data_IF_566547066347
#
_entry.id   IF_566547066347
#
_cell.length_a   1.000
_cell.length_b   1.000
_cell.length_c   1.000
_cell.angle_alpha   90.00
_cell.angle_beta   90.00
_cell.angle_gamma   90.00
#
_symmetry.space_group_name_H-M   'P 1'
#
loop_
_entity.id
_entity.type
_entity.pdbx_description
1 polymer ?
#
# COMPACT_ATOMS: atom_id res chain seq x y z
N UNK A 1 48.44 44.20 -15.93
CA UNK A 1 47.70 43.56 -17.25
C UNK A 1 46.59 42.49 -16.70
N UNK A 2 45.53 42.98 -16.87
CA UNK A 2 44.69 41.85 -15.94
C UNK A 2 44.09 40.93 -16.86
N UNK A 3 43.61 39.97 -16.67
CA UNK A 3 43.48 38.81 -17.57
C UNK A 3 41.75 38.34 -16.76
N UNK A 4 40.38 38.66 -17.41
CA UNK A 4 39.83 38.16 -16.57
C UNK A 4 39.33 36.86 -17.28
N UNK A 5 38.61 36.39 -16.44
CA UNK A 5 37.41 35.19 -16.42
C UNK A 5 36.83 34.98 -17.71
N UNK A 6 37.14 34.03 -17.80
CA UNK A 6 36.00 32.75 -18.33
C UNK A 6 35.96 31.44 -18.03
N UNK A 7 35.41 30.91 -17.18
CA UNK A 7 35.09 29.26 -16.71
C UNK A 7 34.04 28.83 -17.86
N UNK A 8 34.02 27.90 -18.70
CA UNK A 8 33.29 27.59 -19.39
C UNK A 8 31.93 27.10 -18.82
N UNK A 9 30.69 27.69 -19.01
CA UNK A 9 29.79 27.33 -18.66
C UNK A 9 28.57 26.53 -19.72
N UNK A 10 27.93 25.67 -18.46
CA UNK A 10 27.02 24.86 -19.22
C UNK A 10 27.24 23.09 -20.06
N UNK A 11 27.39 22.21 -18.80
CA UNK A 11 25.84 21.91 -18.60
C UNK A 11 24.65 21.83 -19.73
N UNK A 12 24.56 21.65 -20.37
CA UNK A 12 23.25 21.22 -21.36
C UNK A 12 23.61 19.58 -21.31
N UNK A 13 22.81 19.24 -20.14
CA UNK A 13 22.69 17.85 -19.94
C UNK A 13 21.54 16.83 -21.15
N UNK A 14 22.03 16.77 -22.40
CA UNK A 14 21.21 15.87 -23.27
C UNK A 14 20.64 14.52 -22.57
N UNK A 15 19.77 14.69 -21.22
CA UNK A 15 19.47 13.82 -21.34
C UNK A 15 18.63 13.00 -22.23
N UNK A 16 18.93 12.30 -23.43
CA UNK A 16 18.19 11.42 -24.38
C UNK A 16 17.32 10.58 -23.32
N UNK A 17 15.94 11.35 -23.43
CA UNK A 17 15.17 10.17 -22.96
C UNK A 17 14.76 8.89 -23.55
N UNK A 18 15.76 7.79 -23.37
CA UNK A 18 15.57 6.86 -23.97
C UNK A 18 14.39 6.26 -23.12
N UNK A 19 13.67 5.73 -24.39
CA UNK A 19 12.45 4.96 -23.58
C UNK A 19 12.99 4.01 -23.00
N UNK A 20 13.50 4.00 -21.42
CA UNK A 20 13.53 2.86 -20.80
C UNK A 20 12.26 1.86 -20.94
N UNK A 21 12.66 0.80 -22.47
CA UNK A 21 11.73 -0.69 -22.39
C UNK A 21 11.51 -1.10 -21.12
N UNK A 22 9.94 -0.69 -20.42
CA UNK A 22 9.44 -1.31 -19.42
C UNK A 22 9.31 -2.74 -19.58
N UNK A 23 10.70 -3.25 -19.54
CA UNK A 23 10.45 -4.61 -19.66
C UNK A 23 9.33 -5.11 -19.42
N UNK A 24 8.31 -6.62 -19.45
CA UNK A 24 7.63 -6.81 -19.00
C UNK A 24 7.85 -7.49 -17.65
N UNK A 25 8.33 -7.22 -16.50
CA UNK A 25 8.67 -7.96 -15.57
C UNK A 25 6.95 -8.31 -14.67
N UNK A 26 7.21 -9.35 -14.06
CA UNK A 26 5.59 -9.81 -13.69
C UNK A 26 5.12 -8.65 -12.61
N UNK A 27 3.89 -7.96 -13.40
CA UNK A 27 3.01 -6.91 -12.44
C UNK A 27 2.45 -8.06 -11.46
N UNK A 28 2.10 -9.34 -11.47
CA UNK A 28 1.15 -9.81 -11.29
C UNK A 28 1.62 -10.42 -9.67
N UNK A 29 2.33 -10.54 -8.98
CA UNK A 29 2.32 -11.12 -7.55
C UNK A 29 1.78 -10.22 -6.26
N UNK A 30 2.19 -9.25 -6.69
CA UNK A 30 1.11 -7.87 -6.16
C UNK A 30 -0.91 -8.15 -6.06
N UNK A 31 -0.92 -7.83 -7.49
CA UNK A 31 -2.00 -8.49 -7.72
C UNK A 31 -2.79 -9.80 -7.32
N UNK A 32 -1.61 -10.93 -7.41
CA UNK A 32 -1.98 -11.93 -7.19
C UNK A 32 -2.22 -12.10 -5.33
N UNK A 33 -1.38 -11.70 -4.51
CA UNK A 33 -1.45 -11.12 -3.23
C UNK A 33 -2.99 -10.31 -2.44
N UNK A 34 -3.10 -9.23 -3.27
CA UNK A 34 -4.22 -8.59 -3.59
C UNK A 34 -5.56 -9.48 -3.75
N UNK A 35 -5.42 -10.06 -5.03
CA UNK A 35 -6.94 -11.06 -5.19
C UNK A 35 -7.07 -12.20 -3.68
N UNK A 36 -5.73 -12.85 -3.12
CA UNK A 36 -5.66 -13.66 -2.42
C UNK A 36 -6.63 -13.15 -1.19
N UNK A 37 -6.20 -11.92 -0.99
CA UNK A 37 -6.66 -11.07 0.73
C UNK A 37 -8.53 -11.02 0.06
N UNK A 38 -8.52 -10.72 -0.81
CA UNK A 38 -9.57 -10.36 -1.23
C UNK A 38 -11.08 -11.76 -1.01
N UNK A 39 -9.96 -12.76 -1.19
CA UNK A 39 -11.08 -14.12 -2.11
C UNK A 39 -10.88 -14.81 -0.39
N UNK A 40 -9.82 -14.39 0.33
CA UNK A 40 -10.14 -14.79 1.76
C UNK A 40 -11.19 -13.62 2.64
N UNK A 41 -11.21 -12.73 2.19
CA UNK A 41 -12.10 -11.55 2.80
C UNK A 41 -13.42 -12.19 2.08
N UNK A 42 -14.09 -12.46 1.37
CA UNK A 42 -15.32 -12.52 0.75
C UNK A 42 -15.70 -14.07 0.95
N UNK A 43 -14.86 -14.96 0.69
CA UNK A 43 -15.06 -16.16 1.02
C UNK A 43 -15.36 -16.82 2.28
N UNK A 44 -14.45 -16.02 3.83
CA UNK A 44 -15.02 -16.49 5.05
C UNK A 44 -16.00 -15.94 5.48
N UNK A 45 -16.99 -14.90 5.02
CA UNK A 45 -17.94 -13.96 5.58
C UNK A 45 -18.76 -14.14 4.83
N UNK A 46 -19.86 -15.32 5.08
CA UNK A 46 -21.27 -15.18 4.30
C UNK A 46 -21.92 -14.16 4.85
N UNK A 47 -22.64 -13.19 4.00
CA UNK A 47 -23.61 -12.08 4.34
C UNK A 47 -24.74 -12.67 3.86
N UNK A 48 -25.49 -13.59 4.59
CA UNK A 48 -26.59 -14.18 4.56
C UNK A 48 -27.60 -13.24 5.01
N UNK A 49 -28.22 -12.40 4.30
CA UNK A 49 -30.08 -12.40 4.90
C UNK A 49 -30.95 -13.24 5.11
N UNK A 50 -30.77 -14.01 6.41
CA UNK A 50 -31.93 -14.50 7.86
C UNK A 50 -32.97 -14.13 8.29
N UNK A 51 -33.87 -13.50 7.89
CA UNK A 51 -35.39 -13.68 8.48
C UNK A 51 -35.66 -11.95 9.49
N UNK A 52 -34.93 -11.32 9.89
CA UNK A 52 -34.65 -10.21 10.93
C UNK A 52 -33.67 -9.22 10.28
N UNK A 53 -34.18 -7.86 9.97
CA UNK A 53 -33.16 -6.71 9.97
C UNK A 53 -32.29 -6.66 10.56
N UNK A 54 -32.14 -6.65 12.18
CA UNK A 54 -31.05 -6.39 12.72
C UNK A 54 -30.31 -7.05 12.90
N UNK A 55 -30.35 -8.74 12.49
CA UNK A 55 -29.48 -9.58 11.63
C UNK A 55 -28.51 -8.94 10.70
N UNK A 56 -29.32 -8.69 9.59
CA UNK A 56 -29.14 -8.09 8.73
C UNK A 56 -28.02 -7.30 8.65
N UNK A 57 -28.01 -6.56 9.55
CA UNK A 57 -27.59 -5.06 9.95
C UNK A 57 -26.10 -5.73 10.52
N UNK A 58 -26.07 -6.38 11.55
CA UNK A 58 -24.71 -6.78 12.36
C UNK A 58 -24.04 -7.73 11.33
N UNK A 59 -24.68 -8.43 10.15
CA UNK A 59 -24.31 -8.80 9.15
C UNK A 59 -22.91 -8.16 8.28
N UNK A 60 -24.10 -6.86 8.21
CA UNK A 60 -23.29 -6.23 7.23
C UNK A 60 -22.14 -5.73 8.28
N UNK A 61 -22.29 -5.29 9.40
CA UNK A 61 -21.48 -4.57 9.78
C UNK A 61 -20.04 -5.26 9.88
N UNK A 62 -19.97 -6.79 10.15
CA UNK A 62 -19.13 -7.69 10.48
C UNK A 62 -18.63 -7.79 8.94
N UNK A 63 -18.99 -7.67 7.68
CA UNK A 63 -18.64 -8.17 6.58
C UNK A 63 -18.05 -6.12 6.07
N UNK A 64 -18.52 -5.19 6.71
CA UNK A 64 -17.81 -3.99 6.27
C UNK A 64 -16.34 -3.88 7.40
N UNK A 65 -16.39 -4.44 8.21
CA UNK A 65 -14.93 -4.67 9.17
C UNK A 65 -13.98 -5.34 8.62
N UNK A 66 -14.76 -6.54 7.88
CA UNK A 66 -13.53 -7.75 7.30
C UNK A 66 -13.27 -6.45 6.35
N UNK A 67 -13.96 -5.87 5.26
CA UNK A 67 -13.40 -5.26 3.89
C UNK A 67 -12.14 -4.35 4.34
N UNK A 68 -12.67 -3.39 5.55
CA UNK A 68 -11.71 -2.68 6.12
C UNK A 68 -10.50 -3.12 6.23
N UNK A 69 -10.01 -4.71 7.11
CA UNK A 69 -9.41 -5.05 7.53
C UNK A 69 -8.47 -5.39 6.46
N UNK A 70 -8.79 -6.27 5.18
CA UNK A 70 -8.70 -6.52 3.86
C UNK A 70 -7.88 -5.68 3.53
N UNK A 71 -8.03 -4.33 3.42
CA UNK A 71 -7.78 -3.24 3.20
C UNK A 71 -6.32 -3.12 3.59
N UNK A 72 -6.61 -2.60 5.25
CA UNK A 72 -5.04 -3.02 5.85
C UNK A 72 -3.76 -4.35 5.85
N UNK A 73 -4.39 -5.14 5.52
CA UNK A 73 -3.72 -6.49 5.11
C UNK A 73 -2.77 -5.85 3.74
N UNK A 74 -3.76 -5.55 2.51
CA UNK A 74 -2.97 -4.92 1.40
C UNK A 74 -2.01 -3.72 1.43
N UNK A 75 -2.37 -3.11 2.30
CA UNK A 75 -1.43 -1.82 2.75
C UNK A 75 -0.08 -2.32 3.38
N UNK A 76 -0.26 -3.34 4.35
CA UNK A 76 0.87 -3.83 4.94
C UNK A 76 2.23 -4.56 3.59
N UNK A 77 1.12 -5.17 2.02
CA UNK A 77 2.23 -5.99 1.79
C UNK A 77 2.94 -4.84 0.95
N UNK A 78 2.17 -3.79 0.55
CA UNK A 78 2.32 -2.30 -0.23
C UNK A 78 3.74 -1.67 0.58
N UNK A 79 3.60 -1.07 1.80
CA UNK A 79 4.46 -1.15 2.70
C UNK A 79 5.78 -1.63 2.76
N UNK A 80 5.25 -3.32 2.52
CA UNK A 80 6.55 -4.29 2.72
C UNK A 80 7.79 -3.58 1.46
N UNK A 81 7.21 -3.90 0.89
CA UNK A 81 7.69 -3.78 -1.02
C UNK A 81 8.16 -2.34 -1.21
N UNK A 82 7.90 -0.88 -0.53
CA UNK A 82 8.44 0.20 -0.45
C UNK A 82 9.08 0.12 0.41
N UNK A 83 9.38 -0.33 1.62
CA UNK A 83 10.52 -0.50 2.63
C UNK A 83 11.73 -1.41 1.83
N UNK A 84 11.52 -2.46 1.36
CA UNK A 84 12.64 -3.30 0.77
C UNK A 84 12.93 -2.44 -0.20
N UNK A 85 12.27 -2.21 -1.27
CA UNK A 85 13.02 -1.16 -1.95
C UNK A 85 13.74 -0.11 -1.42
N UNK A 86 13.55 0.27 -0.39
CA UNK A 86 14.05 1.91 0.00
C UNK A 86 15.59 1.39 0.48
N UNK A 87 15.61 -0.37 1.19
CA UNK A 87 16.68 -0.75 1.83
C UNK A 87 17.92 -0.63 0.53
N UNK A 88 17.74 -0.74 -0.64
CA UNK A 88 18.59 -1.14 -1.44
C UNK A 88 18.86 0.05 -1.97
N UNK A 89 17.98 1.64 -2.40
CA UNK A 89 18.17 2.66 -2.88
C UNK A 89 18.92 3.79 -2.22
N UNK A 90 18.59 3.26 -0.35
CA UNK A 90 19.52 4.03 0.36
C UNK A 90 18.90 4.99 0.48
N UNK A 91 17.75 5.70 0.19
CA UNK A 91 16.28 6.85 0.16
C UNK A 91 16.23 6.70 1.50
N UNK A 92 16.31 8.22 2.41
CA UNK A 92 15.00 7.70 3.40
C UNK A 92 13.86 8.66 3.19
N UNK A 93 13.39 8.57 2.18
CA UNK A 93 11.55 9.38 1.56
C UNK A 93 11.23 8.23 1.24
N UNK A 94 11.76 6.69 0.34
CA UNK A 94 10.75 5.66 0.51
C UNK A 94 10.90 4.87 1.54
N UNK A 95 12.01 5.33 2.77
CA UNK A 95 11.98 4.33 3.99
C UNK A 95 11.08 4.97 4.93
N UNK A 96 10.57 6.64 4.73
CA UNK A 96 9.53 7.41 5.82
C UNK A 96 7.56 6.36 5.03
N UNK A 97 7.82 6.89 4.18
CA UNK A 97 6.82 6.59 3.15
C UNK A 97 6.40 4.92 3.23
N UNK A 98 7.47 3.86 3.07
CA UNK A 98 7.02 2.85 3.31
C UNK A 98 6.64 2.53 5.14
N UNK A 99 7.61 2.53 5.97
CA UNK A 99 6.87 2.72 7.20
C UNK A 99 5.66 3.36 7.61
N UNK A 100 5.25 4.65 7.14
CA UNK A 100 4.23 4.94 7.53
C UNK A 100 2.96 4.12 6.92
N UNK A 101 3.30 4.11 5.70
CA UNK A 101 2.31 2.95 5.02
C UNK A 101 1.67 1.76 6.09
N UNK A 102 3.28 1.07 6.03
CA UNK A 102 3.17 -0.23 7.50
C UNK A 102 2.39 0.08 8.55
N UNK A 103 2.73 1.72 9.39
CA UNK A 103 1.56 1.62 10.32
C UNK A 103 0.57 2.03 10.04
N UNK A 104 0.36 2.84 9.04
CA UNK A 104 -1.43 2.53 8.83
C UNK A 104 -1.82 1.44 8.63
N UNK A 105 -1.34 0.69 7.37
CA UNK A 105 -2.00 -0.90 7.36
C UNK A 105 -2.10 -1.63 8.59
N UNK A 106 -1.03 -1.27 9.97
CA UNK A 106 -1.44 -2.16 11.15
C UNK A 106 -2.42 -1.16 11.83
N UNK A 107 -2.44 -0.29 12.06
CA UNK A 107 -3.41 0.25 12.40
C UNK A 107 -5.43 -0.02 12.10
N UNK A 108 -5.11 0.01 10.49
CA UNK A 108 -6.24 -0.12 9.92
C UNK A 108 -6.50 -1.81 10.11
N UNK A 109 -6.05 -2.61 9.72
CA UNK A 109 -5.81 -3.87 10.18
C UNK A 109 -6.68 -4.35 11.62
N UNK A 110 -6.38 -3.87 12.49
CA UNK A 110 -6.72 -3.81 13.81
C UNK A 110 -7.84 -3.08 14.42
N UNK A 111 -8.51 -2.61 13.00
CA UNK A 111 -9.77 -1.52 13.89
C UNK A 111 -10.41 -1.79 14.58
N UNK A 112 -11.22 -3.29 13.86
CA UNK A 112 -12.61 -3.73 14.38
C UNK A 112 -12.08 -4.12 15.93
N UNK A 113 -10.65 -4.70 16.26
CA UNK A 113 -10.13 -5.34 17.43
C UNK A 113 -10.21 -4.24 18.45
N UNK A 114 -9.65 -3.13 18.13
CA UNK A 114 -9.41 -1.79 18.57
C UNK A 114 -11.04 -1.09 19.48
N UNK A 115 -12.02 -1.21 18.13
CA UNK A 115 -12.89 -0.49 18.52
C UNK A 115 -13.90 -1.34 19.22
N UNK A 116 -13.84 -2.80 19.15
CA UNK A 116 -14.30 -4.32 20.19
C UNK A 116 -13.82 -3.98 21.09
N UNK A 117 -12.38 -3.53 21.52
CA UNK A 117 -12.02 -3.56 23.07
C UNK A 117 -12.49 -1.69 23.65
N UNK A 118 -12.60 -1.44 23.20
CA UNK A 118 -13.64 0.33 23.43
C UNK A 118 -14.97 0.04 24.33
N UNK A 119 -15.86 -0.34 23.20
CA UNK A 119 -17.09 -0.83 23.26
C UNK A 119 -17.12 -1.79 23.82
N UNK A 120 -16.78 -2.78 24.24
CA UNK A 120 -16.77 -3.83 25.46
C UNK A 120 -16.55 -3.81 26.28
#
# INVERSE_FOLDING_TARGET
MKKTNEMPKNQTGSHAIVPKRMGKGPKYPFAFYVALVLSMTVGAMPVLAAGDPLAVINNLSTFIFSLIRAIGLILLGFGVVQVGLSLKSHDPSQRANGFLTLAGGVIITFAKEILDLIVG
#
